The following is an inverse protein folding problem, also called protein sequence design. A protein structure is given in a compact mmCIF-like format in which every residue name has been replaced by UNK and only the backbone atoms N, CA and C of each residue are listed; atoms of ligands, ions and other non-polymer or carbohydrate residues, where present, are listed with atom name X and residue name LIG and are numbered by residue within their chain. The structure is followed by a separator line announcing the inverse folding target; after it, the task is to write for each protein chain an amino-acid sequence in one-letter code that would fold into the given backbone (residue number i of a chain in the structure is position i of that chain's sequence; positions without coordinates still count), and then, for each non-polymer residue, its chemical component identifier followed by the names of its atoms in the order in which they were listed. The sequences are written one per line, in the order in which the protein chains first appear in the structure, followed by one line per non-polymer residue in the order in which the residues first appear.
data_IF_830368433696
#
_entry.id   IF_830368433696
#
_cell.length_a   1.000
_cell.length_b   1.000
_cell.length_c   1.000
_cell.angle_alpha   90.00
_cell.angle_beta   90.00
_cell.angle_gamma   90.00
#
_symmetry.space_group_name_H-M   'P 1'
#
loop_
_entity.id
_entity.type
_entity.pdbx_description
1 polymer ?
#
# COMPACT_ATOMS: atom_id res chain seq x y z
N UNK A 1 -2.47 8.64 -6.52
CA UNK A 1 -1.53 8.75 -5.32
C UNK A 1 -1.96 8.26 -4.24
N UNK A 2 -1.51 7.58 -3.34
CA UNK A 2 -1.94 6.64 -1.81
C UNK A 2 -1.09 7.15 -0.91
N UNK A 3 -1.83 7.21 0.11
CA UNK A 3 -0.78 8.34 1.28
C UNK A 3 -1.15 7.33 2.44
N UNK A 4 -0.22 6.67 3.16
CA UNK A 4 -0.30 6.07 3.75
C UNK A 4 -0.04 6.69 5.63
N UNK A 5 -0.47 6.61 7.27
CA UNK A 5 0.07 7.14 8.06
C UNK A 5 -0.01 5.91 8.83
N UNK A 6 1.18 5.68 9.61
CA UNK A 6 1.18 4.58 10.11
C UNK A 6 1.23 5.55 11.74
N UNK A 7 0.00 5.82 12.51
CA UNK A 7 0.23 6.46 14.16
C UNK A 7 0.66 5.03 15.10
N UNK A 8 0.54 4.32 14.89
CA UNK A 8 1.07 3.06 16.02
C UNK A 8 2.50 2.81 16.06
N UNK A 9 2.74 1.53 17.07
CA UNK A 9 4.08 1.17 17.01
C UNK A 9 4.80 -0.26 16.40
N UNK A 10 4.17 -0.66 15.59
CA UNK A 10 4.56 -1.90 14.66
C UNK A 10 4.24 -1.63 13.33
N UNK A 11 5.56 -2.09 12.69
CA UNK A 11 5.20 -1.96 10.92
C UNK A 11 4.04 -2.62 10.75
N UNK A 12 3.65 -1.98 9.14
CA UNK A 12 2.72 -2.71 8.91
C UNK A 12 2.62 -3.20 6.85
N UNK A 13 3.14 -4.14 6.71
CA UNK A 13 3.08 -4.30 5.80
C UNK A 13 2.23 -4.26 4.60
N UNK A 14 1.74 -3.45 4.23
CA UNK A 14 0.44 -2.97 3.36
C UNK A 14 0.66 -3.67 1.44
N UNK A 15 0.21 -4.92 1.28
CA UNK A 15 0.22 -5.38 0.20
C UNK A 15 -1.38 -4.70 -0.45
N UNK A 16 -0.96 -4.60 -1.68
CA UNK A 16 -2.07 -4.44 -2.78
C UNK A 16 -2.03 -5.28 -3.95
N UNK A 17 -2.93 -5.80 -4.13
CA UNK A 17 -3.70 -6.98 -5.39
C UNK A 17 -3.23 -6.45 -6.78
N UNK A 18 -3.54 -7.10 -7.60
CA UNK A 18 -3.34 -6.66 -9.32
C UNK A 18 -2.34 -5.49 -10.03
N UNK A 19 -1.85 -4.49 -8.94
CA UNK A 19 -1.25 -3.53 -9.48
C UNK A 19 -0.16 -3.23 -8.34
N UNK A 20 0.41 -2.14 -8.86
CA UNK A 20 2.08 -2.21 -8.44
C UNK A 20 1.90 -0.74 -7.74
N UNK A 21 3.03 -0.49 -6.46
CA UNK A 21 2.94 0.45 -6.09
C UNK A 21 4.47 1.26 -6.38
N UNK A 22 4.72 2.22 -6.82
CA UNK A 22 5.67 2.76 -7.43
C UNK A 22 5.87 4.35 -6.46
N UNK A 23 7.34 3.95 -5.86
CA UNK A 23 7.88 4.94 -5.14
C UNK A 23 8.66 5.71 -5.69
N UNK A 24 8.54 7.04 -5.09
CA UNK A 24 9.26 8.29 -5.71
C UNK A 24 10.00 8.87 -4.95
N UNK A 25 10.90 9.58 -5.08
CA UNK A 25 11.96 10.68 -4.24
C UNK A 25 11.02 11.89 -4.20
N UNK A 26 11.69 12.59 -3.59
CA UNK A 26 11.45 14.51 -3.06
C UNK A 26 10.70 14.78 -4.35
N UNK A 27 11.75 14.55 -5.68
CA UNK A 27 11.55 15.57 -6.97
C UNK A 27 10.64 14.79 -7.73
N UNK A 28 9.43 13.66 -7.38
CA UNK A 28 8.82 12.96 -8.11
C UNK A 28 9.75 11.76 -9.09
N UNK A 29 10.69 11.75 -9.31
CA UNK A 29 11.57 10.54 -10.17
C UNK A 29 11.21 8.79 -9.14
N UNK A 30 11.29 8.09 -10.16
CA UNK A 30 11.02 6.83 -9.80
C UNK A 30 12.45 6.07 -9.07
N UNK A 31 11.69 5.37 -8.10
CA UNK A 31 12.72 4.84 -7.44
C UNK A 31 12.47 3.32 -7.18
N UNK A 32 11.40 2.86 -7.16
CA UNK A 32 11.26 1.74 -6.93
C UNK A 32 9.50 0.98 -7.48
N UNK A 33 9.38 -0.01 -7.55
CA UNK A 33 8.37 -0.55 -7.18
C UNK A 33 8.40 -1.67 -6.90
N UNK A 34 7.27 -1.63 -5.69
CA UNK A 34 7.03 -3.04 -4.71
C UNK A 34 5.49 -3.66 -4.85
N UNK A 35 5.55 -4.54 -4.70
CA UNK A 35 3.65 -5.15 -4.45
C UNK A 35 3.42 -5.29 -2.75
N UNK A 36 4.03 -4.73 -1.97
CA UNK A 36 3.85 -4.49 -0.90
C UNK A 36 4.99 -3.63 -0.11
N UNK A 37 4.37 -2.27 0.90
CA UNK A 37 5.08 -1.23 1.39
C UNK A 37 5.20 -1.77 2.95
N UNK A 38 6.57 -2.04 3.61
CA UNK A 38 6.25 -1.91 5.13
C UNK A 38 6.00 -0.27 4.87
N UNK A 39 4.85 -0.24 6.08
CA UNK A 39 4.98 1.25 6.98
C UNK A 39 5.53 1.14 7.99
N UNK A 40 6.54 2.24 8.19
CA UNK A 40 7.46 1.95 9.76
C UNK A 40 6.58 2.36 10.68
N UNK A 41 6.97 2.80 12.11
CA UNK A 41 6.21 3.40 13.11
C UNK A 41 6.09 4.79 12.91
N UNK A 42 5.31 5.61 13.16
CA UNK A 42 5.18 6.69 13.23
C UNK A 42 5.57 7.37 11.18
N UNK A 43 5.42 6.58 10.77
CA UNK A 43 6.05 6.80 8.86
C UNK A 43 4.53 7.56 8.02
N UNK A 44 4.93 8.51 8.15
CA UNK A 44 3.58 8.75 6.60
C UNK A 44 4.72 8.60 5.85
N UNK A 45 4.02 7.70 4.31
CA UNK A 45 4.88 7.29 3.11
C UNK A 45 3.46 7.41 2.06
N UNK A 46 3.85 7.77 0.74
CA UNK A 46 3.58 8.05 -0.50
C UNK A 46 3.76 7.17 -1.02
N UNK A 47 2.86 7.22 -2.42
CA UNK A 47 3.52 6.08 -3.80
C UNK A 47 1.95 6.17 -4.94
N UNK A 48 2.32 5.68 -6.07
CA UNK A 48 1.88 5.96 -7.32
C UNK A 48 1.19 4.72 -7.34
N UNK A 49 0.14 4.22 -7.60
CA UNK A 49 -0.59 3.67 -8.39
C UNK A 49 -1.32 3.75 -9.59
N UNK A 50 -0.63 2.90 -11.13
CA UNK A 50 -1.65 2.72 -11.79
C UNK A 50 -2.41 2.01 -11.64
N UNK A 51 -3.46 2.30 -11.92
CA UNK A 51 -5.07 1.32 -12.17
C UNK A 51 -5.12 0.98 -13.13
N UNK A 52 -4.57 -0.08 -14.02
CA UNK A 52 -4.94 -0.48 -14.83
C UNK A 52 -5.47 -1.82 -15.26
N UNK A 53 -5.33 -2.10 -13.93
CA UNK A 53 -6.40 -3.94 -13.96
C UNK A 53 -7.80 -3.91 -13.29
N UNK A 54 -8.42 -3.82 -14.77
CA UNK A 54 -10.26 -3.93 -14.21
C UNK A 54 -9.90 -5.27 -13.59
N UNK A 55 -11.08 -4.79 -12.35
CA UNK A 55 -11.27 -5.88 -11.44
C UNK A 55 -11.79 -5.72 -9.73
N UNK A 56 -11.89 -6.24 -9.28
CA UNK A 56 -12.17 -6.22 -7.64
C UNK A 56 -10.46 -6.64 -6.68
N UNK A 57 -9.83 -5.98 -6.44
CA UNK A 57 -8.62 -6.78 -5.63
C UNK A 57 -8.34 -6.30 -4.55
N UNK A 58 -8.06 -6.90 -3.45
CA UNK A 58 -7.50 -7.26 -1.91
C UNK A 58 -6.78 -6.00 -1.78
N UNK A 59 -6.93 -5.21 -0.85
CA UNK A 59 -5.69 -4.70 0.06
C UNK A 59 -5.57 -4.55 1.80
N UNK A 60 -4.25 -5.09 1.33
CA UNK A 60 -4.61 -5.44 3.56
C UNK A 60 -3.42 -5.39 3.88
N UNK A 61 -3.08 -5.32 5.57
CA UNK A 61 -1.77 -5.95 5.63
C UNK A 61 -1.52 -7.15 6.00
N UNK A 62 -0.49 -7.39 5.09
CA UNK A 62 0.56 -8.81 5.27
C UNK A 62 0.65 -9.31 6.23
N UNK A 63 0.28 -9.03 7.71
CA UNK A 63 0.22 -9.58 8.93
C UNK A 63 -0.98 -9.93 8.85
N UNK A 64 -1.47 -11.47 8.72
CA UNK A 64 -2.42 -12.02 8.92
C UNK A 64 -3.69 -12.06 9.70
N UNK A 65 -3.10 -11.44 11.04
CA UNK A 65 -3.71 -11.44 12.23
C UNK A 65 -4.78 -9.66 12.10
N UNK A 66 -3.56 -8.58 11.82
CA UNK A 66 -3.95 -7.47 10.90
C UNK A 66 -4.83 -7.48 10.27
N UNK A 67 -5.10 -8.33 9.25
CA UNK A 67 -5.69 -8.88 8.30
C UNK A 67 -7.25 -8.36 8.90
N UNK A 68 -7.32 -9.69 9.23
CA UNK A 68 -8.56 -10.47 9.92
C UNK A 68 -9.08 -9.65 11.36
N UNK A 69 -8.23 -8.73 11.67
CA UNK A 69 -8.91 -7.54 12.62
C UNK A 69 -9.18 -6.09 12.52
N UNK A 70 -9.32 -6.21 11.11
CA UNK A 70 -10.27 -5.54 9.74
C UNK A 70 -9.26 -4.53 8.98
N UNK A 71 -7.82 -4.67 8.85
CA UNK A 71 -7.10 -4.26 7.68
C UNK A 71 -6.75 -4.58 6.76
N UNK A 72 -8.06 -5.11 5.71
CA UNK A 72 -8.30 -5.46 4.68
C UNK A 72 -9.34 -4.67 4.15
N UNK A 73 -9.15 -4.09 2.75
CA UNK A 73 -9.97 -3.19 1.78
C UNK A 73 -10.29 -3.99 0.51
N UNK A 74 -10.97 -3.37 0.02
CA UNK A 74 -11.12 -3.60 -1.72
C UNK A 74 -11.00 -2.35 -2.43
N UNK A 75 -10.16 -2.62 -3.43
CA UNK A 75 -9.86 -1.93 -4.44
C UNK A 75 -11.13 -2.24 -5.33
N UNK A 76 -11.54 -1.02 -6.33
CA UNK A 76 -12.27 -1.44 -7.77
C UNK A 76 -11.52 -0.61 -8.36
N UNK A 77 -11.71 -1.26 -9.80
CA UNK A 77 -11.26 -0.45 -10.67
C UNK A 77 -11.84 -1.22 -12.04
N UNK A 78 -12.50 -0.21 -12.81
CA UNK A 78 -13.87 0.28 -13.46
C UNK A 78 -13.70 0.64 -14.57
#
# INVERSE_FOLDING_TARGET
RITLHNDTMMTHPMHLHGMWSELENEDGSFLARKHTIPVQPAQRISFLVTADAIGRWAWHCHIMFHMDAGMFREVVVS
#
